data_IF_592124933440
#
_entry.id   IF_592124933440
#
_cell.length_a   1.000
_cell.length_b   1.000
_cell.length_c   1.000
_cell.angle_alpha   90.00
_cell.angle_beta   90.00
_cell.angle_gamma   90.00
#
_symmetry.space_group_name_H-M   'P 1'
#
loop_
_entity.id
_entity.type
_entity.pdbx_description
1 polymer ?
#
# COMPACT_ATOMS: atom_id res chain seq x y z
N UNK A 1 6.89 -10.28 -34.00
CA UNK A 1 7.97 -10.68 -32.90
C UNK A 1 6.83 -10.01 -31.58
N UNK A 2 5.88 -11.16 -31.10
CA UNK A 2 5.26 -10.92 -29.73
C UNK A 2 5.51 -12.13 -28.83
N UNK A 3 6.63 -11.98 -27.81
CA UNK A 3 7.21 -12.77 -27.33
C UNK A 3 6.26 -13.40 -25.69
N UNK A 4 5.37 -14.08 -26.11
CA UNK A 4 4.56 -14.54 -25.29
C UNK A 4 5.29 -14.98 -24.31
N UNK A 5 5.80 -14.85 -23.19
CA UNK A 5 6.33 -14.96 -21.33
C UNK A 5 5.29 -15.33 -20.94
N UNK A 6 4.88 -16.55 -20.97
CA UNK A 6 4.15 -17.42 -19.96
C UNK A 6 5.68 -17.92 -18.84
N UNK A 7 6.00 -17.15 -17.80
CA UNK A 7 6.34 -17.43 -16.96
C UNK A 7 5.11 -17.86 -15.82
N UNK A 8 5.12 -18.58 -15.59
CA UNK A 8 4.39 -19.35 -14.03
C UNK A 8 5.69 -19.58 -13.33
N UNK A 9 5.50 -18.53 -12.32
CA UNK A 9 6.27 -19.24 -11.08
C UNK A 9 5.01 -18.49 -9.23
N UNK A 10 5.45 -19.27 -9.02
CA UNK A 10 4.65 -19.67 -7.62
C UNK A 10 3.13 -19.23 -7.40
N UNK A 11 2.11 -19.81 -7.41
CA UNK A 11 1.01 -19.78 -6.44
C UNK A 11 1.95 -20.31 -4.94
N UNK A 12 2.79 -19.03 -4.35
CA UNK A 12 3.20 -19.54 -3.03
C UNK A 12 2.71 -18.91 -2.35
N UNK A 13 1.95 -19.64 -1.24
CA UNK A 13 0.97 -19.41 -0.06
C UNK A 13 0.54 -18.00 -0.85
N UNK A 14 -1.24 -17.85 -0.18
CA UNK A 14 -2.04 -17.07 0.12
C UNK A 14 -1.52 -16.30 1.41
N UNK A 15 -0.69 -15.69 1.09
CA UNK A 15 -0.46 -14.27 2.42
C UNK A 15 -1.66 -13.34 2.55
N UNK A 16 -2.01 -13.71 3.31
CA UNK A 16 -3.42 -12.61 3.02
C UNK A 16 -2.58 -11.61 2.82
N UNK A 17 -2.94 -10.97 1.44
CA UNK A 17 -2.50 -9.40 1.35
C UNK A 17 -3.04 -8.11 2.42
N UNK A 18 -2.64 -7.48 3.08
CA UNK A 18 -2.78 -6.48 4.40
C UNK A 18 -3.92 -6.01 3.06
N UNK A 19 -4.33 -5.12 3.85
CA UNK A 19 -5.29 -4.07 3.20
C UNK A 19 -4.76 -3.23 2.56
N UNK A 20 -3.56 -2.99 3.10
CA UNK A 20 -2.73 -1.54 2.62
C UNK A 20 -2.02 -2.05 0.79
N UNK A 21 -1.68 -3.45 1.21
CA UNK A 21 -1.49 -3.87 -0.06
C UNK A 21 -2.10 -3.94 -0.79
N UNK A 22 -3.56 -4.55 -1.39
CA UNK A 22 -4.60 -4.57 -1.63
C UNK A 22 -5.01 -3.38 -2.35
N UNK A 23 -5.16 -2.22 -1.50
CA UNK A 23 -5.26 -0.89 -2.29
C UNK A 23 -4.34 -0.65 -2.90
N UNK A 24 -2.80 -0.98 -2.54
CA UNK A 24 -1.66 -0.15 -3.48
C UNK A 24 -1.76 -0.71 -4.80
N UNK A 25 -2.23 -2.15 -4.87
CA UNK A 25 -2.41 -3.08 -6.33
C UNK A 25 -3.44 -2.35 -7.10
N UNK A 26 -4.59 -2.13 -6.64
CA UNK A 26 -5.93 -1.08 -6.50
C UNK A 26 -5.90 -0.24 -7.19
N UNK A 27 -4.37 0.79 -6.57
CA UNK A 27 -4.34 1.94 -7.24
C UNK A 27 -3.69 1.98 -8.60
N UNK A 28 -3.17 1.03 -8.45
CA UNK A 28 -1.93 0.49 -10.31
C UNK A 28 -2.55 0.22 -11.54
N UNK A 29 -3.98 0.44 -10.83
CA UNK A 29 -4.86 -0.57 -12.39
C UNK A 29 -6.02 0.50 -12.97
N UNK A 30 -6.11 -0.03 -14.19
CA UNK A 30 -6.62 1.54 -15.32
C UNK A 30 -7.91 1.75 -14.68
N UNK A 31 -8.50 1.74 -13.46
CA UNK A 31 -10.04 1.94 -13.04
C UNK A 31 -10.58 3.37 -12.81
N UNK A 32 -11.45 3.76 -13.15
CA UNK A 32 -12.06 5.21 -12.89
C UNK A 32 -11.82 5.11 -11.09
N UNK A 33 -11.03 6.10 -10.73
CA UNK A 33 -11.54 6.41 -9.12
C UNK A 33 -9.98 5.76 -8.41
N UNK A 34 -9.79 4.75 -8.93
CA UNK A 34 -8.07 3.88 -8.87
C UNK A 34 -6.91 4.84 -8.22
N UNK A 35 -7.15 5.96 -8.78
CA UNK A 35 -5.66 7.07 -8.48
C UNK A 35 -6.19 7.87 -6.77
N UNK A 36 -7.58 8.18 -6.62
CA UNK A 36 -8.24 8.73 -5.76
C UNK A 36 -8.04 7.81 -4.82
N UNK A 37 -8.17 6.45 -4.21
CA UNK A 37 -7.87 5.47 -3.31
C UNK A 37 -6.54 5.70 -2.83
N UNK A 38 -5.48 5.45 -3.96
CA UNK A 38 -3.87 6.23 -3.70
C UNK A 38 -3.64 7.13 -2.70
N UNK A 39 -4.50 8.22 -3.21
CA UNK A 39 -4.48 9.64 -2.89
C UNK A 39 -5.06 9.82 -1.39
N UNK A 40 -5.90 9.38 -1.05
CA UNK A 40 -6.51 8.85 0.19
C UNK A 40 -5.18 7.94 1.18
N UNK A 41 -5.35 7.15 0.71
CA UNK A 41 -4.04 6.12 1.35
C UNK A 41 -2.76 7.26 1.85
N UNK A 42 -2.15 8.47 0.75
CA UNK A 42 -0.70 8.61 1.14
C UNK A 42 -1.41 9.42 2.26
N UNK A 43 -2.78 10.36 2.18
CA UNK A 43 -3.25 11.43 3.62
C UNK A 43 -3.03 10.70 4.75
N UNK A 44 -3.68 9.26 4.87
CA UNK A 44 -3.68 8.69 5.77
C UNK A 44 -2.32 8.32 6.52
N UNK A 45 -1.97 7.86 5.71
CA UNK A 45 -0.33 7.76 6.06
C UNK A 45 0.75 8.59 6.49
N UNK A 46 0.54 9.83 6.04
CA UNK A 46 0.78 11.08 6.40
C UNK A 46 0.42 11.86 7.53
N UNK A 47 -0.65 11.43 8.11
CA UNK A 47 -1.29 11.81 9.03
C UNK A 47 -0.82 10.68 10.31
N UNK A 48 -0.83 9.21 10.40
CA UNK A 48 0.03 8.38 11.23
C UNK A 48 1.54 8.69 11.09
N UNK A 49 2.46 8.96 10.05
CA UNK A 49 3.13 10.06 10.68
C UNK A 49 3.85 10.80 11.99
N UNK A 50 2.71 11.68 11.32
CA UNK A 50 2.10 12.89 13.06
C UNK A 50 2.33 12.71 14.08
N UNK A 51 1.43 11.13 14.14
CA UNK A 51 0.59 10.92 15.32
C UNK A 51 2.03 10.22 15.51
N UNK A 52 2.81 9.41 14.78
CA UNK A 52 3.71 9.20 15.34
C UNK A 52 5.02 9.83 16.26
N UNK A 53 5.51 10.65 15.48
CA UNK A 53 6.30 11.94 15.63
C UNK A 53 5.80 12.35 16.82
N UNK A 54 4.79 12.97 17.21
CA UNK A 54 3.82 13.42 18.37
C UNK A 54 4.65 12.41 19.36
N UNK A 55 4.12 11.03 19.32
CA UNK A 55 3.87 9.91 20.57
C UNK A 55 5.40 9.90 21.26
N UNK A 56 6.36 9.42 19.94
CA UNK A 56 7.17 9.37 20.27
C UNK A 56 8.17 10.61 21.22
N UNK A 57 7.68 12.15 20.91
CA UNK A 57 8.03 12.41 21.75
C UNK A 57 7.73 13.24 22.87
N UNK A 58 6.12 12.33 23.12
CA UNK A 58 5.25 12.73 24.66
C UNK A 58 6.30 11.47 25.47
N UNK A 59 6.44 9.91 24.28
CA UNK A 59 7.05 8.85 25.06
C UNK A 59 8.01 9.02 25.70
N UNK A 60 9.24 10.06 25.34
CA UNK A 60 10.40 10.48 25.84
C UNK A 60 10.70 11.05 26.86
N UNK A 61 9.88 11.43 27.45
CA UNK A 61 9.92 12.13 28.91
C UNK A 61 10.48 11.03 29.96
N UNK A 62 12.13 11.46 30.45
CA UNK A 62 12.17 10.98 31.76
C UNK A 62 11.67 10.59 32.86
#
# INVERSE_FOLDING_TARGET
MIVAAACGAETGEQTELTRAEKDSIVAQLPVPGASGVGTAMQARDRANARAAEHDALVGNRP
#
